data_IF_509659495407
#
_entry.id   IF_509659495407
#
_cell.length_a   1.000
_cell.length_b   1.000
_cell.length_c   1.000
_cell.angle_alpha   90.00
_cell.angle_beta   90.00
_cell.angle_gamma   90.00
#
_symmetry.space_group_name_H-M   'P 1'
#
loop_
_entity.id
_entity.type
_entity.pdbx_description
1 polymer ?
#
# COMPACT_ATOMS: atom_id res chain seq x y z
N UNK A 1 -9.56 1.60 -9.66
CA UNK A 1 -8.22 1.04 -9.58
C UNK A 1 -7.07 2.06 -9.37
N UNK A 2 -6.79 3.30 -9.45
CA UNK A 2 -6.16 4.24 -8.71
C UNK A 2 -6.52 4.37 -7.10
N UNK A 3 -7.81 4.38 -6.59
CA UNK A 3 -8.14 4.57 -5.35
C UNK A 3 -7.49 3.26 -4.52
N UNK A 4 -8.03 2.07 -5.13
CA UNK A 4 -7.70 0.77 -4.76
C UNK A 4 -5.88 0.82 -4.53
N UNK A 5 -5.53 1.38 -5.56
CA UNK A 5 -4.14 1.21 -5.29
C UNK A 5 -3.48 1.81 -4.33
N UNK A 6 -4.04 3.03 -4.07
CA UNK A 6 -3.38 3.72 -3.26
C UNK A 6 -3.58 3.34 -1.57
N UNK A 7 -4.96 3.12 -1.34
CA UNK A 7 -4.96 1.91 -0.29
C UNK A 7 -4.14 0.48 -0.26
N UNK A 8 -4.11 -0.15 -1.08
CA UNK A 8 -3.42 -1.19 -1.10
C UNK A 8 -1.79 -0.81 -0.78
N UNK A 9 -1.47 0.72 -1.28
CA UNK A 9 0.07 0.78 -1.02
C UNK A 9 0.16 0.81 0.09
N UNK A 10 -0.81 1.63 1.10
CA UNK A 10 -0.64 1.94 1.99
C UNK A 10 -0.98 0.60 3.34
N UNK A 11 -1.74 -0.06 2.75
CA UNK A 11 -2.14 -1.22 4.02
C UNK A 11 -0.54 -2.34 3.58
N UNK A 12 -0.21 -2.27 2.71
CA UNK A 12 1.22 -3.16 2.46
C UNK A 12 1.79 -2.22 3.49
N UNK A 13 2.25 -1.10 3.63
CA UNK A 13 3.16 -0.82 4.45
C UNK A 13 3.00 -0.54 5.78
N UNK A 14 1.83 -0.38 5.97
CA UNK A 14 1.04 -1.08 7.70
C UNK A 14 1.60 -2.34 8.10
N UNK A 15 1.16 -3.63 7.10
CA UNK A 15 1.75 -4.80 7.26
C UNK A 15 3.46 -5.19 7.44
N UNK A 16 4.30 -4.18 6.61
CA UNK A 16 5.61 -4.07 6.68
C UNK A 16 6.03 -3.48 8.22
N UNK A 17 5.57 -2.76 8.48
CA UNK A 17 5.50 -2.42 9.57
C UNK A 17 5.02 -2.58 10.73
N UNK A 18 4.07 -3.88 10.26
CA UNK A 18 3.73 -4.68 11.52
C UNK A 18 4.88 -5.78 12.10
N UNK A 19 5.14 -6.26 10.62
CA UNK A 19 6.33 -7.38 10.70
C UNK A 19 8.00 -6.87 11.56
N UNK A 20 8.32 -5.81 11.03
CA UNK A 20 9.51 -5.03 11.87
C UNK A 20 9.60 -4.31 12.79
N UNK A 21 8.26 -3.81 13.39
CA UNK A 21 7.93 -3.16 14.41
C UNK A 21 8.84 -3.59 15.51
N UNK A 22 8.71 -4.89 15.93
CA UNK A 22 8.67 -5.41 17.37
C UNK A 22 10.60 -5.31 17.41
N UNK A 23 11.36 -5.43 16.45
CA UNK A 23 12.77 -5.57 16.47
C UNK A 23 13.13 -3.78 15.48
N UNK A 24 11.90 -3.10 15.24
CA UNK A 24 12.73 -2.02 14.88
C UNK A 24 13.65 -0.93 15.69
N UNK A 25 12.99 -0.65 16.81
CA UNK A 25 13.26 -0.28 17.76
C UNK A 25 13.27 -1.38 19.06
N UNK A 26 14.75 0.05 19.82
CA UNK A 26 15.41 -1.19 21.16
C UNK A 26 13.90 -1.60 22.03
N UNK A 27 14.06 -1.73 22.67
CA UNK A 27 13.27 -2.61 23.74
C UNK A 27 12.53 -1.85 25.01
N UNK A 28 13.11 -0.60 24.74
CA UNK A 28 12.62 0.57 26.11
C UNK A 28 12.07 2.08 25.49
N UNK A 29 11.80 2.22 24.37
CA UNK A 29 11.03 3.02 23.94
C UNK A 29 9.48 3.44 23.95
N UNK A 30 8.73 4.38 24.73
CA UNK A 30 7.32 4.53 23.95
C UNK A 30 6.36 4.00 23.16
N UNK A 31 7.41 3.35 22.10
CA UNK A 31 6.66 2.96 20.93
C UNK A 31 6.93 1.62 20.96
N UNK A 32 7.28 0.92 21.55
CA UNK A 32 8.40 -0.65 21.59
C UNK A 32 7.28 -1.82 22.05
N UNK A 33 7.30 -2.14 20.82
CA UNK A 33 6.73 -3.88 20.99
C UNK A 33 6.44 -3.94 23.04
N UNK A 34 5.52 -4.32 23.81
CA UNK A 34 5.40 -5.21 25.22
C UNK A 34 4.89 -6.31 25.32
N UNK A 35 5.29 -7.49 24.94
CA UNK A 35 4.77 -9.05 25.01
C UNK A 35 4.10 -9.24 26.48
N UNK A 36 3.01 -9.10 26.45
CA UNK A 36 1.80 -9.79 27.40
C UNK A 36 0.98 -8.27 28.12
N UNK A 37 1.21 -7.21 27.53
CA UNK A 37 -0.29 -6.07 27.21
C UNK A 37 -0.97 -6.07 26.42
N UNK A 38 -2.00 -5.68 26.91
CA UNK A 38 -3.51 -5.80 26.32
C UNK A 38 -3.14 -5.43 24.62
N UNK A 39 -3.55 -5.94 24.01
CA UNK A 39 -3.75 -6.04 22.46
C UNK A 39 -4.08 -4.58 22.27
N UNK A 40 -4.88 -3.94 22.51
CA UNK A 40 -5.42 -2.54 22.05
C UNK A 40 -4.04 -1.21 22.43
N UNK A 41 -3.13 -1.79 23.61
CA UNK A 41 -2.10 -0.49 24.20
C UNK A 41 -1.33 -0.77 23.13
N UNK A 42 -0.83 -2.42 22.10
CA UNK A 42 0.34 -2.63 21.19
C UNK A 42 0.05 -2.17 20.02
N UNK A 43 -1.55 -2.29 19.48
CA UNK A 43 -2.23 -1.28 18.29
C UNK A 43 -1.68 -0.30 18.27
N UNK A 44 -2.19 0.84 19.30
CA UNK A 44 -1.75 1.94 19.64
C UNK A 44 0.01 2.68 19.38
N UNK A 45 0.41 2.15 20.25
CA UNK A 45 1.73 1.67 19.78
C UNK A 45 2.32 1.39 18.46
N UNK A 46 2.05 0.49 17.71
CA UNK A 46 2.00 0.37 16.26
C UNK A 46 1.45 1.10 15.62
N UNK A 47 0.72 1.73 15.73
CA UNK A 47 -0.57 2.88 14.78
C UNK A 47 0.17 4.18 14.99
N UNK A 48 1.01 4.67 16.46
CA UNK A 48 1.83 5.59 16.60
C UNK A 48 3.30 5.39 15.80
N UNK A 49 3.53 4.38 15.96
CA UNK A 49 4.97 4.08 15.17
C UNK A 49 4.79 4.26 13.84
N UNK A 50 4.17 3.36 13.01
CA UNK A 50 3.42 3.61 12.03
C UNK A 50 3.22 4.95 11.00
N UNK A 51 2.20 5.65 12.05
CA UNK A 51 2.05 7.16 11.26
C UNK A 51 3.45 7.93 11.71
N UNK A 52 3.93 7.92 12.66
CA UNK A 52 5.41 8.82 12.33
C UNK A 52 6.36 8.64 11.49
N UNK A 53 6.63 7.28 11.41
CA UNK A 53 7.58 6.70 10.72
C UNK A 53 7.78 6.54 9.13
N UNK A 54 6.72 5.97 8.91
CA UNK A 54 6.25 5.46 7.41
C UNK A 54 5.16 6.12 6.65
N UNK A 55 4.33 6.05 7.52
CA UNK A 55 2.90 6.36 6.30
C UNK A 55 3.01 8.26 5.97
N UNK A 56 3.62 9.13 6.45
CA UNK A 56 4.13 10.31 6.27
C UNK A 56 4.93 10.66 5.32
N UNK A 57 6.04 9.77 5.13
CA UNK A 57 7.14 9.73 4.27
C UNK A 57 6.98 8.49 3.26
N UNK A 58 7.26 7.21 3.14
CA UNK A 58 7.10 6.50 2.37
C UNK A 58 6.40 5.90 1.50
N UNK A 59 5.37 5.46 2.85
CA UNK A 59 4.18 5.35 2.01
C UNK A 59 3.05 5.53 1.11
N UNK A 60 3.24 7.44 1.43
CA UNK A 60 2.85 8.60 0.93
C UNK A 60 3.01 8.28 -0.32
N UNK A 61 4.70 8.66 -0.69
CA UNK A 61 5.23 8.46 -1.80
C UNK A 61 4.83 7.38 -2.87
N UNK A 62 4.54 6.00 -2.09
CA UNK A 62 4.36 5.38 -3.09
C UNK A 62 3.43 5.16 -3.64
N UNK A 63 2.40 5.60 -2.68
CA UNK A 63 1.18 6.14 -2.88
C UNK A 63 0.65 7.21 -4.13
N UNK A 64 1.10 7.81 -3.83
CA UNK A 64 1.27 9.07 -4.96
C UNK A 64 1.56 8.28 -6.49
N UNK A 65 2.62 7.92 -6.14
CA UNK A 65 3.42 7.17 -7.77
C UNK A 65 2.32 6.37 -8.26
N UNK A 66 1.91 5.46 -7.74
CA UNK A 66 0.87 4.01 -7.76
C UNK A 66 -0.17 4.73 -8.30
N UNK A 67 -0.77 6.16 -7.48
CA UNK A 67 -2.21 6.78 -8.78
C UNK A 67 -1.94 7.22 -9.56
N UNK A 68 -0.44 8.17 -9.70
CA UNK A 68 0.10 8.53 -10.76
C UNK A 68 0.24 7.82 -12.07
N UNK A 69 1.26 7.11 -11.67
CA UNK A 69 1.03 5.61 -12.65
C UNK A 69 -0.01 4.77 -13.38
N UNK A 70 -1.46 4.56 -12.57
CA UNK A 70 -2.50 4.23 -12.81
C UNK A 70 -3.40 5.55 -13.51
N UNK A 71 -3.50 6.52 -13.52
CA UNK A 71 -3.76 7.72 -13.71
C UNK A 71 -3.57 8.24 -15.11
N UNK A 72 -2.12 8.28 -15.59
CA UNK A 72 -1.26 8.74 -16.74
C UNK A 72 -1.38 7.34 -17.46
N UNK A 73 -1.11 6.48 -16.82
CA UNK A 73 -0.76 5.38 -18.34
C UNK A 73 -2.09 4.28 -18.19
N UNK A 74 -2.99 4.48 -17.45
CA UNK A 74 -4.67 3.56 -17.51
C UNK A 74 -4.97 3.63 -18.95
N UNK A 75 -5.10 5.16 -19.69
CA UNK A 75 -5.79 5.21 -20.87
C UNK A 75 -5.26 4.02 -21.91
N UNK A 76 -4.05 4.59 -21.85
CA UNK A 76 -3.09 3.75 -23.01
C UNK A 76 -3.01 2.45 -22.56
N UNK A 77 -2.67 1.88 -21.53
CA UNK A 77 -2.63 0.59 -21.69
C UNK A 77 -4.06 -0.05 -21.64
N UNK A 78 -5.25 0.49 -21.55
CA UNK A 78 -6.47 0.09 -21.77
C UNK A 78 -6.65 0.20 -23.13
N UNK A 79 -6.45 1.20 -24.09
CA UNK A 79 -6.19 1.26 -25.53
C UNK A 79 -5.65 0.10 -26.04
N UNK A 80 -4.63 -0.30 -25.61
CA UNK A 80 -3.98 -1.44 -26.00
C UNK A 80 -4.83 -2.72 -26.18
N UNK A 81 -4.95 -2.74 -24.41
CA UNK A 81 -5.80 -3.82 -24.34
C UNK A 81 -7.26 -4.40 -25.24
N UNK A 82 -8.04 -2.93 -25.09
CA UNK A 82 -9.13 -3.60 -25.34
C UNK A 82 -8.52 -3.48 -27.37
N UNK A 83 -7.75 -3.08 -27.83
CA UNK A 83 -7.48 -3.42 -29.16
C UNK A 83 -7.36 -4.91 -29.27
N UNK A 84 -6.39 -5.22 -28.86
CA UNK A 84 -5.82 -6.94 -28.48
C UNK A 84 -6.89 -7.82 -28.13
N UNK A 85 -8.37 -7.56 -27.50
CA UNK A 85 -9.14 -8.00 -26.83
C UNK A 85 -10.38 -8.02 -28.10
N UNK A 86 -10.00 -7.31 -29.24
CA UNK A 86 -11.41 -7.48 -30.01
C UNK A 86 -10.75 -8.75 -31.45
N UNK A 87 -11.92 -9.77 -30.80
CA UNK A 87 -12.18 -10.83 -31.53
C UNK A 87 -12.11 -10.78 -32.60
N UNK A 88 -11.47 -10.82 -34.06
CA UNK A 88 -11.72 -10.96 -35.01
C UNK A 88 -13.03 -11.16 -35.35
N UNK A 89 -14.24 -10.94 -36.15
CA UNK A 89 -15.32 -10.90 -36.93
C UNK A 89 -14.80 -11.53 -38.71
N UNK A 90 -14.44 -12.62 -38.63
CA UNK A 90 -14.58 -12.78 -40.02
C UNK A 90 -15.85 -12.69 -40.81
N UNK A 91 -17.27 -12.07 -41.51
CA UNK A 91 -18.23 -12.52 -41.92
C UNK A 91 -17.80 -13.59 -43.10
N UNK A 92 -18.49 -14.39 -43.36
CA UNK A 92 -18.36 -14.85 -44.38
C UNK A 92 -18.50 -14.36 -46.25
N UNK A 93 -18.27 -13.87 -46.96
CA UNK A 93 -18.73 -12.82 -48.33
C UNK A 93 -19.36 -14.03 -49.28
#
# INVERSE_FOLDING_TARGET
LAVYGALAALAYGALLNMWFWPYAIGTETALSYVAGDPLGDNLQRFATFTFVTSTLGWDLGRAVTTVLGVVLLGPAVLAVLRRAARRASFAPR
#
